data_IF_482099059738
#
_entry.id   IF_482099059738
#
_cell.length_a   1.000
_cell.length_b   1.000
_cell.length_c   1.000
_cell.angle_alpha   90.00
_cell.angle_beta   90.00
_cell.angle_gamma   90.00
#
_symmetry.space_group_name_H-M   'P 1'
#
loop_
_entity.id
_entity.type
_entity.pdbx_description
1 polymer ?
#
# COMPACT_ATOMS: atom_id res chain seq x y z
N UNK A 1 -38.90 -26.80 45.39
CA UNK A 1 -37.99 -26.91 44.45
C UNK A 1 -38.29 -25.19 44.01
N UNK A 2 -37.16 -24.74 44.16
CA UNK A 2 -37.21 -23.33 43.61
C UNK A 2 -36.17 -23.09 42.65
N UNK A 3 -37.23 -22.79 41.53
CA UNK A 3 -36.73 -22.51 40.17
C UNK A 3 -36.15 -21.26 39.62
N UNK A 4 -34.54 -21.74 39.54
CA UNK A 4 -33.96 -19.74 39.43
C UNK A 4 -33.89 -19.83 37.90
N UNK A 5 -34.33 -18.85 37.48
CA UNK A 5 -34.49 -18.19 36.07
C UNK A 5 -33.23 -17.22 35.88
N UNK A 6 -31.77 -17.57 34.85
CA UNK A 6 -30.95 -17.42 34.76
C UNK A 6 -31.31 -16.36 33.58
N UNK A 7 -31.07 -15.10 34.17
CA UNK A 7 -30.96 -13.68 33.08
C UNK A 7 -29.92 -13.99 32.06
N UNK A 8 -30.18 -14.25 30.98
CA UNK A 8 -28.91 -13.52 30.12
C UNK A 8 -29.08 -12.24 29.98
N UNK A 9 -27.34 -11.76 30.06
CA UNK A 9 -27.05 -10.19 30.07
C UNK A 9 -26.46 -10.30 28.65
N UNK A 10 -26.99 -9.80 27.69
CA UNK A 10 -26.65 -9.52 26.52
C UNK A 10 -25.22 -8.83 26.71
N UNK A 11 -24.58 -9.10 26.59
CA UNK A 11 -23.18 -7.87 25.86
C UNK A 11 -23.54 -7.45 24.74
N UNK A 12 -23.67 -5.87 25.14
CA UNK A 12 -23.57 -5.19 23.42
C UNK A 12 -22.22 -4.71 22.89
N UNK A 13 -21.44 -5.41 22.36
CA UNK A 13 -21.01 -5.32 21.38
C UNK A 13 -20.49 -4.72 20.66
N UNK A 14 -20.36 -3.06 20.72
CA UNK A 14 -20.41 -2.25 20.03
C UNK A 14 -18.81 -2.54 19.17
N UNK A 15 -19.12 -2.82 17.96
CA UNK A 15 -18.27 -3.00 17.04
C UNK A 15 -18.42 -1.76 16.40
N UNK A 16 -17.14 -0.97 17.04
CA UNK A 16 -16.70 0.06 16.19
C UNK A 16 -16.18 -0.30 14.76
N UNK A 17 -17.58 -0.15 14.05
CA UNK A 17 -17.34 -0.26 12.34
C UNK A 17 -16.54 0.29 12.24
N UNK A 18 -15.03 0.78 11.48
CA UNK A 18 -14.17 1.79 10.78
C UNK A 18 -15.03 1.86 9.39
N UNK A 19 -15.18 3.18 9.75
CA UNK A 19 -16.45 3.60 8.58
C UNK A 19 -16.27 2.87 7.08
N UNK A 20 -17.10 2.26 6.40
CA UNK A 20 -17.24 1.74 5.37
C UNK A 20 -16.53 2.76 4.01
N UNK A 21 -15.43 2.98 4.71
CA UNK A 21 -14.76 3.53 3.48
C UNK A 21 -14.39 3.00 1.79
N UNK A 22 -14.65 3.44 1.14
CA UNK A 22 -14.46 2.43 -0.24
C UNK A 22 -13.43 1.71 -0.34
N UNK A 23 -13.03 0.67 -0.35
CA UNK A 23 -11.90 -0.70 -0.25
C UNK A 23 -11.25 0.19 -1.18
N UNK A 24 -9.87 -0.18 -0.89
CA UNK A 24 -8.50 0.34 -2.00
C UNK A 24 -7.81 1.38 -1.95
N UNK A 25 -8.60 2.70 -1.40
CA UNK A 25 -7.42 3.65 -1.43
C UNK A 25 -6.06 3.48 -0.62
N UNK A 26 -5.86 3.11 0.50
CA UNK A 26 -4.73 2.57 1.53
C UNK A 26 -4.01 2.46 0.20
N UNK A 27 -2.74 3.15 0.55
CA UNK A 27 -1.39 2.85 -0.11
C UNK A 27 -0.22 2.08 0.79
N UNK A 28 1.08 1.91 0.43
CA UNK A 28 1.83 1.49 1.41
C UNK A 28 3.19 2.37 0.47
N UNK A 29 4.01 3.21 1.48
CA UNK A 29 5.17 4.08 0.92
C UNK A 29 6.09 3.18 1.11
N UNK A 30 7.35 2.77 0.93
CA UNK A 30 8.22 1.67 2.20
C UNK A 30 9.49 2.03 0.63
N UNK A 31 10.69 2.29 1.40
CA UNK A 31 12.56 2.19 1.16
C UNK A 31 12.31 0.30 1.11
N UNK A 32 13.53 0.05 -0.31
CA UNK A 32 14.02 -1.19 -0.79
C UNK A 32 14.63 -1.83 1.14
N UNK A 33 14.53 -3.66 0.90
CA UNK A 33 15.44 -4.11 1.61
C UNK A 33 14.25 -3.78 3.42
N UNK A 34 13.00 -3.40 3.39
CA UNK A 34 12.55 -3.65 4.92
C UNK A 34 11.78 -4.78 4.53
N UNK A 35 11.25 -5.45 5.80
CA UNK A 35 10.36 -6.65 6.54
C UNK A 35 8.98 -6.03 5.94
N UNK A 36 8.08 -6.22 5.07
CA UNK A 36 6.79 -5.68 4.63
C UNK A 36 5.97 -7.14 5.33
N UNK A 37 6.13 -8.51 5.62
CA UNK A 37 4.95 -9.39 6.22
C UNK A 37 4.20 -8.98 6.96
N UNK A 38 4.52 -7.88 7.90
CA UNK A 38 3.49 -7.82 9.11
C UNK A 38 1.94 -7.03 7.61
N UNK A 39 2.14 -6.56 7.16
CA UNK A 39 1.19 -5.88 5.99
C UNK A 39 0.73 -7.38 5.19
N UNK A 40 1.06 -8.53 5.05
CA UNK A 40 0.20 -9.54 4.61
C UNK A 40 0.11 -10.71 5.66
N UNK A 41 0.47 -11.04 6.51
CA UNK A 41 -0.16 -11.77 7.72
C UNK A 41 -0.67 -11.05 8.43
N UNK A 42 -1.09 -10.74 8.56
CA UNK A 42 -2.24 -10.09 9.88
C UNK A 42 -3.89 -9.84 9.15
N UNK A 43 -4.39 -10.51 8.81
CA UNK A 43 -5.83 -10.50 8.49
C UNK A 43 -5.93 -10.02 6.34
N UNK A 44 -6.73 -9.47 6.00
CA UNK A 44 -7.12 -9.29 4.96
C UNK A 44 -6.93 -7.79 4.49
N UNK A 45 -5.69 -8.22 3.15
CA UNK A 45 -4.78 -7.07 3.15
C UNK A 45 -5.68 -5.89 2.85
N UNK A 46 -5.42 -4.95 3.36
CA UNK A 46 -6.45 -3.63 3.05
C UNK A 46 -5.69 -2.92 1.76
N UNK A 47 -4.52 -2.45 1.37
CA UNK A 47 -3.58 -1.91 0.70
C UNK A 47 -3.94 -2.62 -0.78
N UNK A 48 -4.49 -1.28 -1.44
CA UNK A 48 -4.60 -1.38 -2.87
C UNK A 48 -3.33 -0.89 -3.90
N UNK A 49 -2.80 -0.57 -3.22
CA UNK A 49 -1.20 -0.30 -4.03
C UNK A 49 -0.16 0.27 -3.43
N UNK A 50 1.11 0.26 -4.25
CA UNK A 50 2.73 0.63 -3.08
C UNK A 50 3.14 1.55 -3.91
N UNK A 51 4.54 2.24 -4.03
CA UNK A 51 5.47 2.96 -4.09
C UNK A 51 6.83 2.90 -3.21
N UNK A 52 7.58 3.34 -3.76
CA UNK A 52 8.91 3.13 -3.04
C UNK A 52 10.39 4.62 -3.44
N UNK A 53 9.59 5.66 -4.19
CA UNK A 53 10.26 6.90 -4.16
C UNK A 53 11.06 6.69 -5.51
N UNK A 54 10.86 5.04 -6.09
CA UNK A 54 11.58 4.89 -7.57
C UNK A 54 10.96 4.41 -8.62
N UNK A 55 11.10 4.30 -9.77
CA UNK A 55 10.88 3.58 -10.82
C UNK A 55 10.36 2.02 -11.04
N UNK A 56 11.72 1.57 -10.14
CA UNK A 56 11.68 0.20 -10.01
C UNK A 56 11.51 -0.17 -8.41
N UNK A 57 11.07 -1.40 -7.87
CA UNK A 57 10.78 -2.14 -7.01
C UNK A 57 11.86 -3.47 -6.73
N UNK A 58 13.12 -3.10 -5.71
CA UNK A 58 13.27 -4.64 -5.54
C UNK A 58 12.56 -6.00 -4.99
N UNK A 59 13.04 -6.78 -4.23
CA UNK A 59 12.41 -7.92 -4.18
C UNK A 59 11.12 -7.34 -3.13
N UNK A 60 10.94 -6.64 -2.60
CA UNK A 60 9.59 -6.05 -1.38
C UNK A 60 8.54 -5.56 -2.01
N UNK A 61 8.32 -6.38 -3.58
CA UNK A 61 6.77 -5.68 -3.63
C UNK A 61 5.55 -6.91 -3.20
N UNK A 62 4.62 -6.36 -2.55
CA UNK A 62 3.52 -7.63 -1.90
C UNK A 62 2.66 -8.00 -3.32
N UNK A 63 2.32 -8.89 -3.34
CA UNK A 63 2.05 -10.12 -4.08
C UNK A 63 0.76 -9.31 -4.67
N UNK A 64 0.16 -8.99 -3.82
CA UNK A 64 -1.38 -9.07 -4.35
C UNK A 64 -1.93 -7.13 -4.43
N UNK A 65 -0.76 -6.27 -4.74
CA UNK A 65 -1.07 -5.00 -3.88
C UNK A 65 -0.27 -4.30 -6.07
N UNK A 66 -0.85 -3.39 -6.36
CA UNK A 66 -0.18 -2.73 -7.32
C UNK A 66 0.98 -2.03 -6.94
N UNK A 67 2.20 -1.88 -8.43
CA UNK A 67 2.90 -1.04 -7.40
C UNK A 67 3.16 -0.02 -8.76
N UNK A 68 3.15 1.14 -7.99
CA UNK A 68 2.87 2.43 -8.68
C UNK A 68 4.16 3.27 -8.58
N UNK A 69 5.01 2.84 -9.69
CA UNK A 69 6.40 3.85 -10.32
C UNK A 69 6.28 5.20 -10.31
N UNK A 70 7.48 5.88 -9.77
CA UNK A 70 7.37 6.75 -9.78
C UNK A 70 8.73 7.90 -10.43
N UNK A 71 8.60 8.94 -11.42
CA UNK A 71 10.05 9.27 -11.87
C UNK A 71 10.22 10.39 -10.43
N UNK A 72 11.13 10.22 -9.74
CA UNK A 72 11.49 11.07 -8.65
C UNK A 72 12.06 12.88 -9.18
N UNK A 73 12.93 12.77 -9.80
CA UNK A 73 13.23 13.48 -10.15
C UNK A 73 13.90 13.42 -11.29
N UNK A 74 14.91 14.64 -12.36
CA UNK A 74 15.89 13.98 -13.62
C UNK A 74 17.40 14.83 -12.96
N UNK A 75 17.62 13.93 -11.79
CA UNK A 75 18.63 13.79 -11.32
C UNK A 75 19.07 12.45 -11.23
N UNK A 76 20.06 11.92 -10.53
CA UNK A 76 20.69 10.71 -10.62
C UNK A 76 20.57 9.58 -11.75
N UNK A 77 19.87 10.37 -12.87
CA UNK A 77 19.61 9.19 -13.86
C UNK A 77 18.36 8.35 -13.70
N UNK A 78 17.60 8.62 -12.97
CA UNK A 78 16.16 8.43 -12.58
C UNK A 78 15.57 8.53 -14.24
N UNK A 79 15.64 9.84 -14.81
CA UNK A 79 15.32 9.65 -16.50
C UNK A 79 15.57 8.65 -17.42
N UNK A 80 17.16 8.20 -17.19
CA UNK A 80 17.38 7.27 -18.05
C UNK A 80 16.67 6.04 -18.13
N UNK A 81 16.60 5.25 -17.65
CA UNK A 81 15.90 4.47 -17.04
C UNK A 81 14.10 4.10 -16.96
N UNK A 82 13.69 5.35 -17.39
CA UNK A 82 12.45 5.70 -17.10
C UNK A 82 11.67 4.69 -17.61
N UNK A 83 11.52 5.05 -19.10
CA UNK A 83 11.04 4.30 -20.15
C UNK A 83 11.05 2.72 -20.49
N UNK A 84 12.17 2.59 -20.16
CA UNK A 84 12.07 0.84 -20.09
C UNK A 84 11.35 0.25 -18.90
N UNK A 85 11.56 0.75 -17.94
CA UNK A 85 11.30 0.76 -16.02
C UNK A 85 9.34 0.65 -16.45
N UNK A 86 9.11 1.87 -17.07
CA UNK A 86 7.52 2.15 -17.65
C UNK A 86 6.94 0.75 -17.93
N UNK A 87 7.93 0.39 -19.35
CA UNK A 87 7.04 -0.65 -20.06
C UNK A 87 7.26 -2.05 -19.21
N UNK A 88 8.54 -2.03 -18.55
CA UNK A 88 8.28 -3.09 -17.88
C UNK A 88 6.70 -3.43 -17.09
N UNK A 89 6.75 -2.14 -15.90
CA UNK A 89 5.61 -2.22 -14.79
C UNK A 89 3.92 -2.35 -15.35
N UNK A 90 4.28 -1.71 -16.90
CA UNK A 90 3.03 -1.61 -17.87
C UNK A 90 2.56 -3.17 -17.80
N UNK A 91 3.41 -3.89 -18.08
CA UNK A 91 3.42 -5.21 -18.77
C UNK A 91 3.04 -6.27 -16.93
N UNK A 92 3.11 -5.60 -16.10
CA UNK A 92 2.91 -6.04 -14.93
C UNK A 92 1.71 -5.99 -14.41
N UNK A 93 0.93 -5.07 -15.15
CA UNK A 93 -0.50 -4.39 -14.99
C UNK A 93 -0.41 -3.38 -13.84
N UNK A 94 0.84 -2.45 -13.53
CA UNK A 94 0.32 -1.22 -13.56
C UNK A 94 -0.69 -0.16 -14.43
N UNK A 95 -1.39 0.56 -13.72
CA UNK A 95 -2.34 1.66 -13.82
C UNK A 95 -1.73 3.19 -13.77
N UNK A 96 -0.81 3.24 -13.09
CA UNK A 96 -0.42 4.28 -12.44
C UNK A 96 0.70 4.97 -12.38
N UNK A 97 0.86 5.79 -12.83
CA UNK A 97 2.16 6.30 -12.61
C UNK A 97 2.00 7.80 -11.77
N UNK A 98 3.69 7.91 -10.92
CA UNK A 98 3.80 9.02 -10.25
C UNK A 98 4.74 9.98 -11.35
N UNK A 99 4.95 11.10 -10.98
CA UNK A 99 5.89 12.29 -11.75
C UNK A 99 6.46 12.66 -10.19
N UNK A 100 7.27 13.53 -10.60
CA UNK A 100 8.55 14.27 -9.23
C UNK A 100 8.31 14.07 -7.98
N UNK A 101 8.90 14.03 -6.93
CA UNK A 101 8.77 14.02 -5.99
C UNK A 101 9.10 15.43 -4.98
N UNK A 102 8.40 15.92 -4.41
CA UNK A 102 8.70 17.05 -3.71
C UNK A 102 9.25 18.21 -4.97
N UNK A 103 8.75 19.11 -5.93
CA UNK A 103 9.90 19.33 -6.66
C UNK A 103 9.90 21.06 -6.56
N UNK A 104 9.49 21.56 -5.28
CA UNK A 104 9.09 22.85 -4.87
C UNK A 104 10.28 22.94 -3.92
N UNK A 105 10.83 21.74 -3.22
CA UNK A 105 12.44 21.36 -2.61
C UNK A 105 12.86 21.74 -3.60
N UNK A 106 14.43 22.52 -2.88
CA UNK A 106 15.81 22.63 -3.11
C UNK A 106 16.27 21.07 -3.52
N UNK A 107 16.83 20.61 -4.74
CA UNK A 107 17.74 19.59 -5.24
C UNK A 107 19.08 19.52 -4.14
N UNK A 108 18.97 18.36 -3.11
CA UNK A 108 19.58 18.34 -2.68
C UNK A 108 21.17 18.50 -2.90
#
# INVERSE_FOLDING_TARGET
>A
MATFKLLAVAAITSMVHATNHPPGKRGLGSNDGLDLSGFESVGPIKMGWQYNWDSDIGGNKLSSVEYVLMLHSLHDGHENVWADRVNKWLDRGTGHLLGFNEPEQPLP
#
